data_IF_916562214503
#
_entry.id   IF_916562214503
#
_cell.length_a   1.000
_cell.length_b   1.000
_cell.length_c   1.000
_cell.angle_alpha   90.00
_cell.angle_beta   90.00
_cell.angle_gamma   90.00
#
_symmetry.space_group_name_H-M   'P 1'
#
loop_
_entity.id
_entity.type
_entity.pdbx_description
1 polymer ?
#
# COMPACT_ATOMS: atom_id res chain seq x y z
N UNK A 1 6.26 15.02 -1.99
CA UNK A 1 6.19 16.50 -1.28
C UNK A 1 5.03 16.62 -0.41
N UNK A 2 4.71 17.18 0.50
CA UNK A 2 3.70 17.15 1.50
C UNK A 2 3.46 16.07 1.98
N UNK A 3 3.84 14.64 1.47
CA UNK A 3 3.71 13.53 2.36
C UNK A 3 3.37 13.68 4.21
N UNK A 4 1.97 13.26 4.69
CA UNK A 4 1.81 13.00 6.02
C UNK A 4 1.94 11.58 5.78
N UNK A 5 2.65 10.71 6.79
CA UNK A 5 2.22 9.16 7.15
C UNK A 5 2.25 9.25 8.87
N UNK A 6 1.18 8.73 9.41
CA UNK A 6 0.65 8.70 10.42
C UNK A 6 1.78 7.22 10.99
N UNK A 7 1.43 7.44 12.58
CA UNK A 7 2.31 6.14 13.50
C UNK A 7 1.76 4.84 13.08
N UNK A 8 2.91 3.69 13.10
CA UNK A 8 2.62 2.73 12.93
C UNK A 8 2.23 1.74 11.76
N UNK A 9 2.55 3.11 10.85
CA UNK A 9 2.50 2.42 9.41
C UNK A 9 3.56 1.44 8.65
N UNK A 10 3.33 0.30 7.87
CA UNK A 10 4.40 -0.21 7.57
C UNK A 10 4.42 -0.29 5.66
N UNK A 11 5.51 -0.01 5.40
CA UNK A 11 5.49 -0.16 3.96
C UNK A 11 6.56 -0.94 3.68
N UNK A 12 5.96 -1.78 3.08
CA UNK A 12 6.44 -3.50 2.29
C UNK A 12 7.13 -3.44 1.03
N UNK A 13 7.86 -3.14 0.67
CA UNK A 13 8.20 -3.08 -0.86
C UNK A 13 8.77 -4.38 -1.61
N UNK A 14 8.74 -5.58 -0.09
CA UNK A 14 9.16 -6.90 -0.80
C UNK A 14 8.05 -8.05 -0.44
N UNK A 15 7.73 -8.95 -0.95
CA UNK A 15 6.93 -10.11 -0.56
C UNK A 15 7.47 -11.14 -0.55
N UNK A 16 7.25 -12.38 0.31
CA UNK A 16 7.42 -13.84 0.28
C UNK A 16 7.12 -14.35 -0.89
N UNK A 17 7.93 -15.68 -1.39
CA UNK A 17 7.28 -16.38 -2.45
C UNK A 17 6.53 -17.57 -1.76
N UNK A 18 5.04 -17.87 -2.03
CA UNK A 18 4.51 -18.99 -0.86
C UNK A 18 3.75 -19.64 -1.85
N UNK A 19 4.09 -19.79 -3.28
CA UNK A 19 2.86 -20.46 -4.49
C UNK A 19 3.41 -22.05 -4.44
N UNK A 20 4.47 -21.99 -3.95
CA UNK A 20 4.58 -23.89 -4.06
C UNK A 20 4.06 -24.21 -3.07
N UNK A 21 3.71 -25.90 -2.65
CA UNK A 21 3.43 -26.69 -1.57
C UNK A 21 4.67 -27.40 -1.11
N UNK A 22 5.39 -27.71 -2.17
CA UNK A 22 6.81 -28.62 -2.33
C UNK A 22 7.80 -28.33 -1.18
N UNK A 23 7.80 -26.72 -1.10
CA UNK A 23 9.10 -26.07 -0.84
C UNK A 23 8.34 -25.30 0.76
N UNK A 24 9.08 -25.19 1.74
CA UNK A 24 8.65 -24.04 2.45
C UNK A 24 8.64 -22.77 2.59
N UNK A 25 8.08 -21.86 2.97
CA UNK A 25 8.07 -20.52 2.40
C UNK A 25 9.10 -19.82 2.57
N UNK A 26 9.46 -20.24 3.74
CA UNK A 26 11.76 -19.62 3.93
C UNK A 26 12.71 -20.28 2.81
N UNK A 27 12.28 -21.54 2.09
CA UNK A 27 13.26 -22.03 0.82
C UNK A 27 13.18 -20.94 -0.32
N UNK A 28 11.76 -20.51 -0.48
CA UNK A 28 11.39 -19.94 -1.82
C UNK A 28 11.83 -18.67 -1.84
N UNK A 29 11.92 -17.87 -0.67
CA UNK A 29 12.49 -16.38 -0.45
C UNK A 29 11.76 -15.17 -1.02
N UNK A 30 11.76 -14.85 -1.55
CA UNK A 30 11.00 -13.32 -2.24
C UNK A 30 10.47 -13.71 -3.53
N UNK A 31 9.23 -13.33 -3.16
CA UNK A 31 8.51 -13.43 -4.53
C UNK A 31 9.21 -12.22 -5.73
N UNK A 32 9.37 -12.14 -7.41
CA UNK A 32 9.54 -11.35 -7.69
C UNK A 32 9.08 -9.87 -7.85
N UNK A 33 9.75 -9.00 -7.78
CA UNK A 33 9.10 -7.51 -6.95
C UNK A 33 8.34 -7.06 -8.19
N UNK A 34 7.07 -6.20 -7.77
CA UNK A 34 5.99 -5.24 -8.62
C UNK A 34 6.97 -3.93 -8.99
N UNK A 35 7.85 -3.62 -8.81
CA UNK A 35 8.69 -2.26 -8.97
C UNK A 35 8.46 -0.99 -7.24
N UNK A 36 8.35 -1.97 -6.64
CA UNK A 36 8.02 -1.03 -5.54
C UNK A 36 7.01 -0.09 -5.13
N UNK A 37 7.15 0.56 -4.19
CA UNK A 37 6.18 1.90 -3.62
C UNK A 37 6.05 3.02 -4.24
N UNK A 38 5.47 3.32 -4.75
CA UNK A 38 5.29 5.02 -5.30
C UNK A 38 4.30 5.95 -4.81
N UNK A 39 4.78 6.60 -3.74
CA UNK A 39 3.61 7.77 -3.40
C UNK A 39 4.25 9.43 -4.04
N UNK A 40 3.08 9.77 -4.42
CA UNK A 40 2.91 10.81 -4.92
C UNK A 40 2.50 12.04 -4.20
N UNK A 41 3.00 13.63 -4.73
CA UNK A 41 2.84 14.31 -3.72
C UNK A 41 1.31 14.76 -2.82
N UNK A 42 1.22 14.88 -1.90
CA UNK A 42 0.18 15.85 -1.01
C UNK A 42 -0.84 14.49 -0.84
N UNK A 43 -0.08 13.17 -0.03
CA UNK A 43 -0.37 12.08 0.21
C UNK A 43 -1.10 11.68 1.90
N UNK A 44 -2.00 11.60 2.33
CA UNK A 44 -1.79 11.30 3.53
C UNK A 44 -2.25 9.70 4.04
N UNK A 45 -1.29 9.27 4.90
CA UNK A 45 -1.94 7.69 5.00
C UNK A 45 -2.13 7.66 6.85
N UNK A 46 -3.15 6.98 6.52
CA UNK A 46 -3.57 7.43 8.19
C UNK A 46 -3.17 6.09 9.46
N UNK A 47 -3.43 5.82 10.26
CA UNK A 47 -2.26 5.61 11.13
C UNK A 47 -2.54 3.56 11.29
N UNK A 48 -1.53 3.01 11.08
CA UNK A 48 -1.67 1.19 11.17
C UNK A 48 -1.93 0.46 10.15
N UNK A 49 -1.73 1.82 9.07
CA UNK A 49 -1.89 1.23 7.07
C UNK A 49 -0.93 0.54 6.72
N UNK A 50 -0.59 -0.70 6.40
CA UNK A 50 -0.01 -1.97 5.19
C UNK A 50 0.00 -0.82 3.93
N UNK A 51 1.15 -1.14 3.35
CA UNK A 51 1.26 -0.70 1.73
C UNK A 51 2.41 -1.64 1.38
N UNK A 52 1.61 -2.34 0.43
CA UNK A 52 2.42 -3.43 0.11
C UNK A 52 3.26 -2.87 -1.83
N UNK A 53 4.20 -4.09 -1.78
CA UNK A 53 4.57 -3.97 -3.14
C UNK A 53 3.53 -4.18 -4.44
N UNK A 54 4.44 -2.72 -5.46
CA UNK A 54 3.38 -2.57 -6.56
C UNK A 54 2.53 -1.36 -6.36
N UNK A 55 2.06 -0.64 -4.87
CA UNK A 55 1.54 0.16 -4.59
C UNK A 55 1.58 1.15 -5.35
N UNK A 56 0.77 2.53 -5.89
CA UNK A 56 1.29 3.20 -6.05
C UNK A 56 -0.51 4.67 -5.96
N UNK A 57 0.40 5.29 -5.36
CA UNK A 57 -0.49 6.40 -4.39
C UNK A 57 -0.19 7.72 -5.07
N UNK A 58 -1.44 8.23 -6.16
CA UNK A 58 -1.55 9.48 -6.24
C UNK A 58 -1.33 10.82 -6.46
N UNK A 59 -1.08 11.77 -6.78
CA UNK A 59 -1.34 13.01 -5.87
C UNK A 59 -2.63 13.05 -5.22
N UNK A 60 -2.95 13.90 -3.84
CA UNK A 60 -3.53 14.06 -3.50
C UNK A 60 -4.59 12.72 -2.70
N UNK A 61 -3.84 12.02 -2.75
CA UNK A 61 -4.69 10.34 -2.43
C UNK A 61 -4.97 10.45 -0.83
N UNK A 62 -5.78 10.24 0.09
CA UNK A 62 -5.78 10.01 1.51
C UNK A 62 -6.21 8.65 1.80
N UNK A 63 -5.78 8.24 2.95
CA UNK A 63 -5.78 6.35 3.08
C UNK A 63 -6.29 6.71 4.47
N UNK A 64 -7.39 5.90 4.90
CA UNK A 64 -8.20 6.24 6.20
C UNK A 64 -7.22 4.84 7.37
N UNK A 65 -7.23 4.59 8.44
CA UNK A 65 -6.39 4.38 9.64
C UNK A 65 -6.77 3.15 9.27
N UNK A 66 -5.88 1.85 9.35
CA UNK A 66 -6.26 0.19 9.50
C UNK A 66 -6.26 -0.32 8.22
N UNK A 67 -6.14 0.19 7.18
CA UNK A 67 -6.28 0.23 5.73
C UNK A 67 -4.78 -0.79 5.45
N UNK A 68 -5.19 -1.55 4.26
CA UNK A 68 -4.34 -1.98 3.13
C UNK A 68 -4.07 -1.99 2.22
N UNK A 69 -3.14 -1.48 1.59
CA UNK A 69 -3.08 -0.77 0.33
C UNK A 69 -1.95 -1.42 -0.25
N UNK A 70 -2.66 -1.73 -2.25
CA UNK A 70 -2.28 -2.43 -2.49
C UNK A 70 -2.90 -2.03 -4.15
N UNK A 71 -1.71 -1.86 -5.14
CA UNK A 71 -1.82 -1.59 -6.21
C UNK A 71 -2.48 0.10 -6.50
N UNK A 72 -3.18 0.68 -7.54
CA UNK A 72 -2.87 1.99 -7.96
C UNK A 72 -3.99 2.33 -7.12
N UNK A 73 -3.83 3.55 -6.64
CA UNK A 73 -4.76 4.65 -6.00
C UNK A 73 -4.95 5.94 -7.10
N UNK A 74 -6.36 6.27 -7.59
CA UNK A 74 -6.36 7.39 -8.35
C UNK A 74 -6.56 8.85 -7.26
N UNK A 75 -5.63 9.41 -8.04
CA UNK A 75 -5.40 11.22 -7.62
C UNK A 75 -6.84 11.67 -6.92
N UNK A 76 -6.14 12.29 -6.30
CA UNK A 76 -7.35 12.54 -4.58
C UNK A 76 -8.67 12.03 -4.48
N UNK A 77 -8.46 10.21 -4.52
CA UNK A 77 -9.11 9.16 -3.84
C UNK A 77 -9.10 9.16 -2.43
N UNK A 78 -10.43 9.40 -1.46
CA UNK A 78 -10.05 8.44 -0.31
C UNK A 78 -10.57 7.23 -0.09
N UNK A 79 -9.66 6.45 0.47
CA UNK A 79 -9.44 5.28 0.28
C UNK A 79 -10.01 4.90 1.77
N UNK A 80 -10.08 3.73 1.96
CA UNK A 80 -10.39 3.25 3.09
C UNK A 80 -10.92 1.65 3.50
N UNK A 81 -9.86 0.79 4.33
CA UNK A 81 -10.51 -0.39 4.74
C UNK A 81 -9.66 -1.43 4.21
N UNK A 82 -10.04 -2.79 4.59
CA UNK A 82 -9.41 -4.15 4.21
C UNK A 82 -10.47 -5.28 3.89
N UNK A 83 -10.99 -5.40 2.70
CA UNK A 83 -10.22 -5.09 1.34
C UNK A 83 -10.21 -3.32 1.46
N UNK A 84 -9.10 -2.72 0.67
CA UNK A 84 -9.36 -1.24 0.43
C UNK A 84 -10.51 -0.85 -0.76
N UNK A 85 -11.06 0.19 -0.36
CA UNK A 85 -12.65 0.81 -1.16
C UNK A 85 -12.29 2.33 -1.28
N UNK A 86 -12.59 2.71 -2.56
CA UNK A 86 -12.43 4.00 -3.17
C UNK A 86 -14.03 4.71 -2.38
N UNK A 87 -14.18 5.18 -1.04
CA UNK A 87 -14.84 6.22 -0.42
C UNK A 87 -15.63 7.34 -1.08
N UNK A 88 -14.47 8.18 -1.22
CA UNK A 88 -15.24 9.61 -2.29
C UNK A 88 -14.00 10.17 -2.69
N UNK A 89 -13.86 11.02 -3.68
CA UNK A 89 -13.20 11.96 -3.88
C UNK A 89 -13.01 13.21 -3.33
N UNK A 90 -11.79 13.89 -2.98
CA UNK A 90 -11.45 15.13 -2.14
C UNK A 90 -12.27 16.18 -3.16
N UNK A 91 -12.81 16.92 -3.04
CA UNK A 91 -13.61 18.14 -3.47
C UNK A 91 -12.61 19.01 -3.68
#
# INVERSE_FOLDING_TARGET
>A
RGVLIAANCTIAPVNHEYRSKEKTILEQRFMQGKGGIIIEDDVWIGANTVIVDGAILRKGVVVGANSFVTGELESYGVYAGNPLRLIKHRV
#
